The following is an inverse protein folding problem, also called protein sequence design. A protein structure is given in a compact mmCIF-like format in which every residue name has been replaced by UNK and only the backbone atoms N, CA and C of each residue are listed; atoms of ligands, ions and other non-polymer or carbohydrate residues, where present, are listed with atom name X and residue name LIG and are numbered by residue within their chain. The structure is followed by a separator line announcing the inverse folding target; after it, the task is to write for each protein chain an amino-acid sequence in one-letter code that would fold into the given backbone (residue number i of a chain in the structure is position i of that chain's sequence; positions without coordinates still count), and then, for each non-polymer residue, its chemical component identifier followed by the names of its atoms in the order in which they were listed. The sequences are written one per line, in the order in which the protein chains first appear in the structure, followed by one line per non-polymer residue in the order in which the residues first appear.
data_IF_318034746712
#
_entry.id   IF_318034746712
#
_cell.length_a   1.000
_cell.length_b   1.000
_cell.length_c   1.000
_cell.angle_alpha   90.00
_cell.angle_beta   90.00
_cell.angle_gamma   90.00
#
_symmetry.space_group_name_H-M   'P 1'
#
loop_
_entity.id
_entity.type
_entity.pdbx_description
1 polymer ?
#
# COMPACT_ATOMS: atom_id res chain seq x y z
N UNK A 1 -10.99 5.50 -19.18
CA UNK A 1 -10.36 4.11 -18.61
C UNK A 1 -10.92 4.28 -17.38
N UNK A 2 -11.95 3.47 -17.19
CA UNK A 2 -12.74 3.68 -15.72
C UNK A 2 -11.84 2.88 -14.76
N UNK A 3 -11.24 3.40 -13.97
CA UNK A 3 -10.95 2.95 -12.34
C UNK A 3 -11.93 2.27 -11.61
N UNK A 4 -12.68 1.64 -11.62
CA UNK A 4 -13.17 1.03 -10.91
C UNK A 4 -13.16 0.99 -9.38
N UNK A 5 -13.55 2.08 -8.45
CA UNK A 5 -13.03 2.29 -7.13
C UNK A 5 -14.54 1.38 -6.21
N UNK A 6 -13.54 0.33 -5.85
CA UNK A 6 -14.43 -0.66 -5.71
C UNK A 6 -14.94 -0.61 -3.97
N UNK A 7 -14.62 0.14 -3.53
CA UNK A 7 -14.43 0.51 -1.65
C UNK A 7 -13.52 1.79 -1.17
N UNK A 8 -13.80 2.91 -2.17
CA UNK A 8 -12.84 4.00 -1.92
C UNK A 8 -11.00 3.69 -0.97
N UNK A 9 -10.50 2.30 -0.82
CA UNK A 9 -9.45 1.99 -0.30
C UNK A 9 -8.85 2.39 -1.97
N UNK A 10 -7.40 3.02 -2.07
CA UNK A 10 -6.33 3.14 -3.05
C UNK A 10 -5.05 3.04 -2.47
N UNK A 11 -4.26 3.08 -3.71
CA UNK A 11 -3.19 3.01 -3.47
C UNK A 11 -2.55 4.15 -3.88
N UNK A 12 -1.67 5.01 -3.55
CA UNK A 12 -0.95 5.83 -4.49
C UNK A 12 0.74 6.27 -4.38
N UNK A 13 1.19 6.37 -5.38
CA UNK A 13 2.58 6.55 -5.43
C UNK A 13 3.09 8.20 -5.43
N UNK A 14 4.03 8.01 -4.79
CA UNK A 14 4.69 9.41 -4.01
C UNK A 14 5.98 9.70 -4.65
N UNK A 15 6.65 10.46 -4.55
CA UNK A 15 8.09 10.69 -4.68
C UNK A 15 8.53 10.15 -5.68
N UNK A 16 8.36 10.79 -6.83
CA UNK A 16 8.97 10.19 -7.76
C UNK A 16 8.55 8.89 -7.99
N UNK A 17 7.48 7.49 -7.47
CA UNK A 17 7.06 6.22 -7.76
C UNK A 17 8.23 5.99 -6.83
N UNK A 18 8.93 6.41 -6.05
CA UNK A 18 9.74 5.40 -4.92
C UNK A 18 9.11 5.08 -3.61
N UNK A 19 7.43 5.55 -3.14
CA UNK A 19 6.69 5.26 -2.38
C UNK A 19 5.34 4.75 -2.58
N UNK A 20 5.00 4.05 -2.25
CA UNK A 20 3.16 3.58 -2.12
C UNK A 20 2.73 3.77 -1.45
N UNK A 21 1.80 4.50 -1.34
CA UNK A 21 1.04 4.90 0.40
C UNK A 21 -0.18 4.17 -0.14
N UNK A 22 -0.52 3.39 1.03
CA UNK A 22 -2.20 2.67 1.37
C UNK A 22 -3.13 3.75 1.68
N UNK A 23 -4.49 4.19 1.40
CA UNK A 23 -5.03 4.70 1.87
C UNK A 23 -6.62 4.56 2.05
N UNK A 24 -7.00 4.37 3.19
CA UNK A 24 -8.17 3.77 3.78
C UNK A 24 -8.95 5.07 4.18
N UNK A 25 -9.96 5.19 3.82
CA UNK A 25 -11.22 6.34 4.20
C UNK A 25 -11.39 6.67 5.51
N UNK A 26 -11.97 7.28 6.66
CA UNK A 26 -12.46 6.95 7.37
C UNK A 26 -13.78 6.52 7.61
N UNK A 27 -14.18 5.91 8.34
CA UNK A 27 -16.04 5.57 8.76
C UNK A 27 -15.88 4.20 7.79
N UNK A 28 -15.25 3.23 6.97
CA UNK A 28 -15.72 2.39 6.55
C UNK A 28 -16.06 1.30 7.15
N UNK A 29 -16.84 0.24 6.92
CA UNK A 29 -17.21 -0.55 7.41
C UNK A 29 -16.26 -1.43 7.61
N UNK A 30 -16.05 -2.13 8.77
CA UNK A 30 -14.24 -2.75 9.27
C UNK A 30 -14.89 -4.31 8.61
N UNK A 31 -15.87 -4.70 8.50
CA UNK A 31 -15.91 -6.09 7.69
C UNK A 31 -15.74 -5.89 5.98
N UNK A 32 -15.49 -4.87 5.51
CA UNK A 32 -15.49 -4.60 3.99
C UNK A 32 -13.81 -4.36 3.66
N UNK A 33 -13.19 -3.58 4.97
CA UNK A 33 -11.68 -3.68 4.74
C UNK A 33 -10.83 -4.69 5.25
N UNK A 34 -10.13 -5.60 4.22
CA UNK A 34 -9.94 -6.84 4.01
C UNK A 34 -8.31 -6.47 3.74
N UNK A 35 -7.40 -7.21 4.42
CA UNK A 35 -6.28 -7.52 3.63
C UNK A 35 -6.29 -7.58 2.00
N UNK A 36 -6.78 -9.15 1.61
CA UNK A 36 -7.00 -8.95 0.22
C UNK A 36 -7.49 -8.33 -0.63
N UNK A 37 -8.48 -6.98 -0.49
CA UNK A 37 -8.66 -5.95 -0.72
C UNK A 37 -7.83 -5.08 -0.83
N UNK A 38 -6.62 -4.61 -0.17
CA UNK A 38 -5.63 -3.61 0.34
C UNK A 38 -5.10 -4.59 -0.86
N UNK A 39 -4.52 -5.57 -1.04
CA UNK A 39 -3.36 -6.11 -1.77
C UNK A 39 -3.89 -6.08 -3.19
N UNK A 40 -5.55 -6.33 -3.41
CA UNK A 40 -5.93 -6.04 -4.83
C UNK A 40 -5.36 -4.65 -5.32
N UNK A 41 -5.79 -3.44 -4.27
CA UNK A 41 -5.68 -2.30 -4.86
C UNK A 41 -4.11 -1.89 -4.84
N UNK A 42 -3.22 -2.71 -4.09
CA UNK A 42 -1.74 -2.24 -4.12
C UNK A 42 -1.43 -3.16 -5.78
N UNK A 43 -1.68 -4.09 -5.98
CA UNK A 43 -1.47 -5.03 -7.31
C UNK A 43 -2.08 -4.17 -8.91
N UNK A 44 -3.23 -3.22 -8.58
CA UNK A 44 -4.25 -3.17 -9.36
C UNK A 44 -2.90 -1.31 -9.79
N UNK A 45 -2.39 -0.90 -8.22
CA UNK A 45 -1.15 0.28 -8.56
C UNK A 45 0.49 -0.02 -9.41
N UNK A 46 0.07 -1.68 -9.48
CA UNK A 46 1.68 -2.05 -9.89
C UNK A 46 2.97 -2.33 -8.75
N UNK A 47 2.24 -2.49 -7.39
CA UNK A 47 2.93 -2.64 -6.69
C UNK A 47 2.97 -3.90 -6.40
N UNK A 48 4.45 -4.66 -6.03
CA UNK A 48 4.67 -6.10 -6.06
C UNK A 48 4.53 -6.37 -4.71
N UNK A 49 3.70 -7.09 -4.68
CA UNK A 49 3.26 -7.50 -2.86
C UNK A 49 4.22 -8.62 -2.48
N UNK A 50 5.61 -8.28 -2.63
CA UNK A 50 6.20 -9.33 -1.43
C UNK A 50 5.43 -9.39 -0.35
N UNK A 51 6.17 -10.44 0.61
CA UNK A 51 6.14 -11.36 2.03
C UNK A 51 5.89 -9.77 3.51
N UNK A 52 7.24 -8.55 2.90
CA UNK A 52 6.83 -7.60 3.50
C UNK A 52 6.00 -6.45 3.04
N UNK A 53 5.50 -6.52 1.80
CA UNK A 53 4.38 -5.56 1.12
C UNK A 53 3.35 -5.99 1.93
N UNK A 54 2.72 -7.32 2.11
CA UNK A 54 1.50 -8.14 2.29
C UNK A 54 1.51 -7.62 4.21
N UNK A 55 2.36 -7.95 4.96
CA UNK A 55 3.06 -7.63 6.33
C UNK A 55 2.33 -6.29 6.30
N UNK A 56 2.65 -5.77 6.24
CA UNK A 56 2.90 -3.94 6.06
C UNK A 56 0.97 -3.90 5.70
N UNK A 57 0.45 -4.28 4.59
CA UNK A 57 -0.93 -4.09 4.29
C UNK A 57 -1.68 -4.77 5.46
N UNK A 58 -1.31 -6.15 6.09
CA UNK A 58 -1.72 -6.79 7.20
C UNK A 58 -1.74 -5.64 8.08
N UNK A 59 -1.26 -5.30 8.79
CA UNK A 59 -0.63 -4.42 10.28
C UNK A 59 -1.22 -3.50 9.82
N UNK A 60 -1.59 -2.46 8.71
CA UNK A 60 -2.36 -1.17 8.72
C UNK A 60 -4.16 -1.64 8.38
N UNK A 61 -4.47 -2.77 7.86
CA UNK A 61 -5.72 -2.88 8.67
C UNK A 61 -6.36 -3.55 9.96
N UNK A 62 -5.16 -4.17 9.97
CA UNK A 62 -5.51 -4.37 11.81
C UNK A 62 -5.83 -2.85 12.38
N UNK A 63 -4.63 -1.86 12.50
CA UNK A 63 -4.73 -0.89 12.85
C UNK A 63 -5.52 0.03 12.72
N UNK A 64 -6.30 0.33 11.42
CA UNK A 64 -7.60 0.55 10.97
C UNK A 64 -9.26 -0.07 11.38
N UNK A 65 -8.97 -1.19 11.62
CA UNK A 65 -9.76 -1.99 12.75
C UNK A 65 -10.11 -1.45 14.28
N UNK A 66 -8.56 -0.63 14.17
CA UNK A 66 -8.43 -0.47 16.38
C UNK A 66 -9.18 0.80 16.26
N UNK A 67 -8.65 1.94 15.02
CA UNK A 67 -9.61 3.79 15.56
C UNK A 67 -10.08 3.76 13.63
N UNK A 68 -11.20 3.62 13.42
CA UNK A 68 -11.94 3.85 11.71
C UNK A 68 -12.13 5.23 11.77
N UNK A 69 -12.06 5.93 12.47
CA UNK A 69 -12.60 7.62 12.94
C UNK A 69 -11.76 8.36 11.88
N UNK A 70 -10.41 8.05 11.61
CA UNK A 70 -9.76 9.05 11.23
C UNK A 70 -9.21 7.99 9.85
N UNK A 71 -8.31 9.14 8.27
CA UNK A 71 -8.26 8.27 7.95
C UNK A 71 -6.86 7.71 7.46
N UNK A 72 -6.56 6.43 7.27
CA UNK A 72 -5.06 5.79 7.21
C UNK A 72 -4.17 6.15 6.18
N UNK A 73 -3.25 7.10 6.51
CA UNK A 73 -2.53 6.71 5.25
C UNK A 73 -1.12 6.02 5.55
N UNK A 74 -0.22 4.96 5.17
CA UNK A 74 0.18 4.50 5.43
C UNK A 74 1.14 3.79 4.23
N UNK A 75 2.97 3.84 4.48
CA UNK A 75 3.46 3.85 3.56
C UNK A 75 3.71 2.10 3.61
N UNK A 76 3.27 1.44 2.43
CA UNK A 76 3.27 -0.17 2.78
C UNK A 76 4.39 -0.70 2.04
N UNK A 77 4.93 0.38 0.95
CA UNK A 77 6.21 0.11 0.36
C UNK A 77 7.50 1.51 -0.16
N UNK A 78 8.53 1.68 -0.04
CA UNK A 78 9.40 2.34 -0.24
C UNK A 78 10.45 1.42 -1.38
N UNK A 79 10.40 2.09 -2.68
CA UNK A 79 11.91 2.02 -3.70
C UNK A 79 12.72 2.62 -3.48
N UNK A 80 14.12 1.90 -3.82
CA UNK A 80 15.47 2.30 -3.77
C UNK A 80 15.73 3.44 -4.71
N UNK A 81 16.57 4.34 -4.94
CA UNK A 81 16.99 4.90 -6.03
C UNK A 81 18.26 4.51 -6.66
N UNK A 82 18.42 4.17 -7.77
CA UNK A 82 19.48 3.13 -8.49
C UNK A 82 20.65 4.13 -8.13
N UNK A 83 21.48 3.44 -7.41
CA UNK A 83 22.82 4.60 -7.49
C UNK A 83 24.25 4.13 -8.14
N UNK A 84 23.98 5.08 -9.05
CA UNK A 84 25.32 5.27 -10.44
C UNK A 84 25.98 3.70 -10.76
N UNK A 85 25.77 2.93 -11.99
CA UNK A 85 26.57 2.47 -12.61
C UNK A 85 26.02 0.98 -12.73
N UNK A 86 24.93 0.42 -11.85
CA UNK A 86 24.58 -0.68 -12.65
C UNK A 86 22.98 -0.79 -13.13
N UNK A 87 22.52 -1.98 -13.52
CA UNK A 87 21.18 -1.65 -14.34
C UNK A 87 20.10 -1.71 -12.97
N UNK A 88 19.66 -0.72 -13.13
CA UNK A 88 18.40 -0.69 -11.63
C UNK A 88 17.94 -1.97 -11.69
N UNK A 89 17.93 -2.13 -10.45
CA UNK A 89 17.02 -3.65 -9.97
C UNK A 89 16.48 -2.93 -8.90
N UNK A 90 14.93 -3.48 -8.74
CA UNK A 90 13.88 -2.86 -7.50
C UNK A 90 14.56 -4.03 -6.30
N UNK A 91 15.34 -3.63 -5.46
CA UNK A 91 15.99 -4.40 -3.97
C UNK A 91 14.29 -3.70 -2.99
N UNK A 92 13.88 -4.41 -2.71
CA UNK A 92 12.46 -4.29 -1.56
C UNK A 92 13.36 -4.51 -0.38
N UNK A 93 13.96 -3.29 0.43
CA UNK A 93 14.53 -3.61 1.36
C UNK A 93 14.15 -4.22 2.62
N UNK A 94 14.49 -5.09 3.45
CA UNK A 94 13.86 -5.22 4.98
C UNK A 94 14.61 -4.57 6.01
N UNK A 95 14.02 -3.45 6.54
CA UNK A 95 14.00 -3.18 7.78
C UNK A 95 13.21 -3.22 8.84
N UNK A 96 12.64 -4.39 9.56
CA UNK A 96 12.49 -4.14 10.75
C UNK A 96 13.18 -2.93 11.93
#
# INVERSE_FOLDING_TARGET
MSTQTLSGISVRMKDSRMKAVLIIPPNMVREAVSADLCISAARNAEVVCSEHVIQAIEKAVAQYHEDNRQRLEVVIATGKMPVNGEDGWIEWEPRL
#
